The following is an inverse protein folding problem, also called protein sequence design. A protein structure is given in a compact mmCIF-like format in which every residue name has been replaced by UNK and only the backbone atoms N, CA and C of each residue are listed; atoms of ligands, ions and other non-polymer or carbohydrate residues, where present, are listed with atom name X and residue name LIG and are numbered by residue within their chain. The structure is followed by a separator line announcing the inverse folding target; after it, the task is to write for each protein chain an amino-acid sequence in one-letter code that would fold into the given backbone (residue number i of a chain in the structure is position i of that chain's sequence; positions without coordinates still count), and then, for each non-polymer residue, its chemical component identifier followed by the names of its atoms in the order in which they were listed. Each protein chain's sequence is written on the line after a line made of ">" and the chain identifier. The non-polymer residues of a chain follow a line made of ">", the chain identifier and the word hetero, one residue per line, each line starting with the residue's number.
data_IF_663824408420
#
_entry.id   IF_663824408420
#
_cell.length_a   1.000
_cell.length_b   1.000
_cell.length_c   1.000
_cell.angle_alpha   90.00
_cell.angle_beta   90.00
_cell.angle_gamma   90.00
#
_symmetry.space_group_name_H-M   'P 1'
#
loop_
_entity.id
_entity.type
_entity.pdbx_description
1 polymer ?
#
# COMPACT_ATOMS: atom_id res chain seq x y z
N UNK A 1 -10.16 8.98 -6.97
CA UNK A 1 -10.82 7.59 -6.80
C UNK A 1 -10.72 6.93 -7.94
N UNK A 2 -9.44 5.76 -7.13
CA UNK A 2 -9.33 4.88 -8.65
C UNK A 2 -10.51 3.80 -8.08
N UNK A 3 -11.16 2.95 -9.25
CA UNK A 3 -11.53 2.07 -9.19
C UNK A 3 -10.64 1.03 -9.28
N UNK A 4 -10.93 0.11 -7.73
CA UNK A 4 -9.56 -1.17 -7.85
C UNK A 4 -10.66 -2.34 -8.09
N UNK A 5 -10.16 -3.08 -8.94
CA UNK A 5 -11.19 -4.10 -9.50
C UNK A 5 -10.27 -5.68 -8.41
N UNK A 6 -11.00 -5.74 -7.62
CA UNK A 6 -10.93 -6.85 -6.37
C UNK A 6 -10.75 -8.42 -6.97
N UNK A 7 -10.27 -9.48 -6.37
CA UNK A 7 -10.11 -10.61 -7.19
C UNK A 7 -11.42 -11.26 -6.80
N UNK A 8 -12.39 -10.80 -5.85
CA UNK A 8 -13.55 -11.12 -5.83
C UNK A 8 -14.83 -10.98 -7.32
N UNK A 9 -13.87 -9.96 -7.98
CA UNK A 9 -14.61 -9.53 -9.51
C UNK A 9 -15.48 -7.88 -8.86
N UNK A 10 -15.67 -7.78 -7.43
CA UNK A 10 -15.90 -6.34 -7.00
C UNK A 10 -15.15 -4.93 -7.37
N UNK A 11 -16.01 -4.00 -7.96
CA UNK A 11 -14.95 -2.72 -7.88
C UNK A 11 -15.67 -1.72 -7.19
N UNK A 12 -13.78 -1.91 -6.37
CA UNK A 12 -14.38 -0.76 -5.12
C UNK A 12 -13.59 0.71 -5.39
N UNK A 13 -14.53 1.98 -5.19
CA UNK A 13 -13.93 3.32 -5.51
C UNK A 13 -13.49 4.00 -4.39
N UNK A 14 -12.17 3.25 -4.33
CA UNK A 14 -11.34 3.63 -2.99
C UNK A 14 -10.75 4.99 -3.44
N UNK A 15 -10.90 5.85 -2.35
CA UNK A 15 -10.47 7.30 -2.23
C UNK A 15 -9.18 7.36 -1.96
N UNK A 16 -8.03 7.63 -3.41
CA UNK A 16 -6.72 7.36 -3.20
C UNK A 16 -6.09 8.94 -3.29
N UNK A 17 -6.37 9.44 -2.09
CA UNK A 17 -5.56 10.65 -1.43
C UNK A 17 -4.07 10.22 -1.18
N UNK A 18 -3.18 11.09 -1.58
CA UNK A 18 -1.62 11.27 -1.04
C UNK A 18 -1.45 10.89 0.87
N UNK A 19 -2.48 11.37 1.68
CA UNK A 19 -2.49 11.03 2.49
C UNK A 19 -2.94 9.85 3.01
N UNK A 20 -4.01 8.99 2.25
CA UNK A 20 -4.18 7.54 2.54
C UNK A 20 -3.38 6.68 2.45
N UNK A 21 -2.53 7.09 0.84
CA UNK A 21 -1.39 6.45 0.09
C UNK A 21 -0.36 6.46 1.23
N UNK A 22 -0.06 7.88 1.95
CA UNK A 22 1.31 7.70 2.39
C UNK A 22 0.87 6.81 4.51
N UNK A 23 -0.22 6.90 4.66
CA UNK A 23 -0.84 6.39 6.01
C UNK A 23 -0.51 4.30 5.75
N UNK A 24 -1.31 4.13 4.39
CA UNK A 24 -1.12 2.70 3.76
C UNK A 24 0.64 2.55 3.79
N UNK A 25 1.37 2.89 2.80
CA UNK A 25 2.63 2.79 3.45
C UNK A 25 3.09 2.53 4.35
N UNK A 26 2.83 3.80 5.24
CA UNK A 26 3.54 3.49 6.93
C UNK A 26 2.50 2.13 7.57
N UNK A 27 1.79 2.05 7.06
CA UNK A 27 0.68 0.69 7.90
C UNK A 27 1.14 -0.34 7.53
N UNK A 28 0.88 -0.77 6.22
CA UNK A 28 1.22 -1.57 5.35
C UNK A 28 2.26 -2.43 5.18
N UNK A 29 3.45 -1.44 5.10
CA UNK A 29 4.88 -1.48 4.85
C UNK A 29 5.67 -1.36 5.93
N UNK A 30 5.87 0.14 6.08
CA UNK A 30 7.24 0.37 7.32
C UNK A 30 7.17 -0.12 8.28
N UNK A 31 5.64 0.01 9.13
CA UNK A 31 5.05 -0.77 10.24
C UNK A 31 5.78 -2.13 9.92
N UNK A 32 5.65 -3.00 8.97
CA UNK A 32 6.03 -4.42 9.07
C UNK A 32 7.60 -4.74 8.86
N UNK A 33 8.04 -3.97 8.64
CA UNK A 33 9.43 -3.82 8.43
C UNK A 33 10.44 -3.38 10.16
N UNK A 34 9.28 -2.43 10.00
CA UNK A 34 9.64 -2.07 11.66
C UNK A 34 9.81 -2.98 13.08
N UNK A 35 8.43 -3.83 12.69
CA UNK A 35 8.69 -5.04 13.62
C UNK A 35 9.75 -5.50 13.62
N UNK A 36 9.52 -6.19 12.30
CA UNK A 36 10.82 -7.28 11.69
C UNK A 36 12.40 -7.10 11.97
N UNK A 37 12.52 -5.56 12.32
CA UNK A 37 13.62 -5.58 11.46
C UNK A 37 14.02 -4.41 12.75
N UNK A 38 15.55 -4.20 13.43
CA UNK A 38 16.20 -3.10 14.49
C UNK A 38 15.51 -1.65 13.18
N UNK A 39 15.82 -0.70 13.87
CA UNK A 39 14.85 0.64 13.18
C UNK A 39 16.25 0.80 12.45
N UNK A 40 17.17 1.34 12.48
CA UNK A 40 18.87 1.47 11.47
C UNK A 40 18.56 0.52 10.57
N UNK A 41 18.11 -0.73 10.64
CA UNK A 41 18.25 -1.79 9.38
C UNK A 41 16.90 -1.60 8.33
N UNK A 42 15.70 -1.25 9.22
CA UNK A 42 14.75 -0.60 8.71
C UNK A 42 14.16 0.13 7.75
N UNK A 43 15.21 1.16 8.20
CA UNK A 43 15.33 2.62 7.89
C UNK A 43 16.07 2.31 6.49
N UNK A 44 17.07 1.67 6.46
CA UNK A 44 17.96 1.68 5.19
C UNK A 44 16.91 0.32 4.60
N UNK A 45 16.56 -0.64 4.80
CA UNK A 45 15.44 -1.21 3.82
C UNK A 45 14.08 -0.98 3.51
N UNK A 46 13.53 0.07 3.63
CA UNK A 46 12.59 1.35 3.75
C UNK A 46 13.38 1.97 1.99
N UNK A 47 14.08 3.04 2.73
CA UNK A 47 14.65 3.66 1.63
C UNK A 47 15.50 2.99 -0.07
N UNK A 48 15.79 2.21 0.35
CA UNK A 48 16.21 0.95 -0.48
C UNK A 48 15.08 0.62 -1.45
N UNK A 49 14.26 0.50 -0.84
CA UNK A 49 12.82 -0.24 -1.32
C UNK A 49 12.43 0.24 -1.91
N UNK A 50 12.01 2.22 -1.65
CA UNK A 50 11.52 3.29 -2.35
C UNK A 50 12.28 3.76 -3.77
N UNK A 51 13.66 3.64 -3.24
CA UNK A 51 14.76 4.15 -4.48
C UNK A 51 14.41 2.97 -5.44
N UNK A 52 14.50 1.01 -5.25
CA UNK A 52 13.78 0.65 -6.23
C UNK A 52 12.88 0.64 -6.76
N UNK A 53 11.60 1.76 -6.31
CA UNK A 53 10.26 1.59 -6.81
C UNK A 53 10.55 2.90 -7.98
N UNK A 54 11.26 4.04 -7.77
CA UNK A 54 11.33 4.54 -8.17
C UNK A 54 12.36 5.12 -9.44
N UNK A 55 11.99 5.15 -10.38
CA UNK A 55 13.07 5.21 -11.53
C UNK A 55 13.06 6.77 -11.87
N UNK A 56 13.38 6.72 -13.26
CA UNK A 56 13.78 8.23 -13.69
C UNK A 56 12.40 8.94 -13.95
N UNK A 57 12.14 9.81 -13.56
CA UNK A 57 10.79 10.20 -13.23
C UNK A 57 9.20 9.38 -13.31
N UNK A 58 9.29 8.42 -13.11
CA UNK A 58 8.61 7.07 -13.44
C UNK A 58 8.55 6.40 -12.12
N UNK A 59 7.19 5.23 -12.06
CA UNK A 59 7.63 4.27 -11.13
C UNK A 59 8.18 3.11 -12.20
N UNK A 60 9.09 2.29 -11.67
CA UNK A 60 9.72 0.89 -12.16
C UNK A 60 8.51 0.07 -12.20
N UNK A 61 8.51 -0.82 -13.04
CA UNK A 61 7.76 -2.23 -12.81
C UNK A 61 7.38 -2.88 -11.76
N UNK A 62 8.33 -2.72 -10.60
CA UNK A 62 8.22 -3.40 -9.52
C UNK A 62 7.45 -2.19 -8.99
N UNK A 63 8.18 -1.07 -8.81
CA UNK A 63 6.84 -0.34 -8.10
C UNK A 63 5.55 0.05 -8.33
N UNK A 64 5.42 -0.10 -9.30
CA UNK A 64 3.76 -0.23 -10.27
C UNK A 64 2.88 -1.41 -9.51
N UNK A 65 3.79 -2.83 -9.23
CA UNK A 65 3.31 -3.98 -8.82
C UNK A 65 3.25 -4.05 -7.15
N UNK A 66 3.92 -2.90 -6.69
CA UNK A 66 3.87 -2.81 -5.44
C UNK A 66 2.65 -1.62 -4.91
N UNK A 67 2.66 -0.80 -5.81
CA UNK A 67 1.54 0.43 -5.30
C UNK A 67 0.38 -0.72 -5.77
N UNK A 68 0.19 -1.15 -6.73
CA UNK A 68 -1.04 -2.03 -6.60
C UNK A 68 -1.46 -2.63 -5.95
N UNK A 69 -0.33 -4.04 -5.03
CA UNK A 69 -0.94 -4.56 -4.11
C UNK A 69 -1.12 -3.56 -2.73
N UNK A 70 -0.63 -2.45 -2.40
CA UNK A 70 -0.93 -1.86 -1.70
C UNK A 70 -2.10 -1.19 -1.74
N UNK A 71 -2.69 -1.11 -2.80
CA UNK A 71 -4.03 -0.13 -2.99
C UNK A 71 -5.07 -1.31 -2.90
N UNK A 72 -4.44 -2.40 -3.75
CA UNK A 72 -5.45 -3.84 -3.32
C UNK A 72 -5.61 -4.09 -1.69
N UNK A 73 -4.65 -4.18 -1.13
CA UNK A 73 -4.66 -4.46 0.30
C UNK A 73 -5.71 -3.43 1.02
N UNK A 74 -5.31 -2.60 0.61
CA UNK A 74 -6.30 -1.04 1.67
C UNK A 74 -7.46 -0.89 1.29
N UNK A 75 -7.99 -1.45 -0.48
CA UNK A 75 -9.06 -1.89 -0.91
C UNK A 75 -10.25 -2.80 0.41
N UNK A 76 -9.02 -4.23 0.02
CA UNK A 76 -9.66 -5.07 1.33
C UNK A 76 -10.07 -4.66 2.57
N UNK A 77 -9.02 -4.30 3.45
CA UNK A 77 -9.13 -3.54 4.51
C UNK A 77 -10.45 -2.96 4.72
N UNK A 78 -10.25 -2.06 3.52
CA UNK A 78 -11.76 -1.39 3.89
C UNK A 78 -13.21 -1.73 3.62
N UNK A 79 -12.99 -2.76 2.85
CA UNK A 79 -14.39 -3.62 2.42
C UNK A 79 -14.31 -4.59 4.34
N UNK A 80 -13.55 -4.71 4.74
CA UNK A 80 -13.65 -5.84 6.12
C UNK A 80 -14.06 -4.99 7.06
N UNK A 81 -13.63 -3.20 6.65
CA UNK A 81 -14.19 -2.45 7.89
C UNK A 81 -15.59 -2.11 7.22
N UNK A 82 -15.89 -2.06 6.36
CA UNK A 82 -17.53 -2.00 5.90
C UNK A 82 -18.51 -3.09 6.16
N UNK A 83 -17.94 -4.45 6.31
CA UNK A 83 -18.94 -5.62 6.94
C UNK A 83 -18.37 -5.88 8.20
N UNK A 84 -17.56 -5.14 9.20
CA UNK A 84 -17.90 -4.89 10.45
C UNK A 84 -18.55 -4.03 10.97
N UNK A 85 -19.25 -3.22 9.99
CA UNK A 85 -20.08 -1.71 10.86
C UNK A 85 -21.43 -2.16 10.49
N UNK A 86 -21.32 -3.25 9.75
CA UNK A 86 -22.78 -3.46 9.49
C UNK A 86 -23.56 -4.88 10.02
N UNK A 87 -22.72 -5.05 11.64
CA UNK A 87 -22.98 -6.49 12.56
C UNK A 87 -23.65 -5.97 13.52
#
# INVERSE_FOLDING_TARGET
>A
FQIVRLDDGSNLPVELDEDILTKALIKLFEAMIYDTHKREQAENLISEHYSNCMGVNKLTPDGVDFMNALIATLAEQSLKAEKITNG
#
